data_IF_732050251695
#
_entry.id   IF_732050251695
#
_cell.length_a   1.000
_cell.length_b   1.000
_cell.length_c   1.000
_cell.angle_alpha   90.00
_cell.angle_beta   90.00
_cell.angle_gamma   90.00
#
_symmetry.space_group_name_H-M   'P 1'
#
loop_
_entity.id
_entity.type
_entity.pdbx_description
1 polymer ?
#
# COMPACT_ATOMS: atom_id res chain seq x y z
N UNK A 1 3.64 21.75 -5.41
CA UNK A 1 3.69 21.04 -6.26
C UNK A 1 4.50 21.46 -7.30
N UNK A 2 5.50 22.21 -7.47
CA UNK A 2 6.40 22.89 -8.03
C UNK A 2 7.63 21.81 -7.63
N UNK A 3 8.17 21.40 -6.80
CA UNK A 3 9.16 20.42 -6.50
C UNK A 3 8.25 18.86 -7.26
N UNK A 4 7.07 18.86 -7.22
CA UNK A 4 6.93 17.39 -7.55
C UNK A 4 6.88 17.24 -9.29
N UNK A 5 6.51 18.71 -9.96
CA UNK A 5 6.95 18.80 -11.10
C UNK A 5 8.04 18.65 -11.51
N UNK A 6 9.04 19.21 -10.98
CA UNK A 6 10.90 19.51 -10.94
C UNK A 6 11.45 17.87 -11.37
N UNK A 7 10.55 17.19 -10.27
CA UNK A 7 11.11 16.10 -10.57
C UNK A 7 10.77 14.96 -11.10
N UNK A 8 9.86 15.52 -11.48
CA UNK A 8 9.15 14.58 -12.70
C UNK A 8 9.70 14.67 -13.96
N UNK A 9 9.70 15.86 -14.10
CA UNK A 9 10.56 16.61 -15.22
C UNK A 9 12.14 15.76 -15.51
N UNK A 10 12.63 15.78 -14.63
CA UNK A 10 13.78 14.74 -14.29
C UNK A 10 14.07 13.66 -14.25
N UNK A 11 13.18 12.88 -14.09
CA UNK A 11 12.81 11.33 -14.39
C UNK A 11 12.32 11.26 -15.54
N UNK A 12 11.32 11.91 -16.48
CA UNK A 12 10.69 11.81 -17.69
C UNK A 12 11.99 11.84 -18.77
N UNK A 13 13.01 13.08 -18.02
CA UNK A 13 14.33 12.88 -19.20
C UNK A 13 14.87 12.04 -18.93
N UNK A 14 15.00 11.22 -17.40
CA UNK A 14 16.44 10.20 -17.33
C UNK A 14 15.89 8.98 -17.65
N UNK A 15 14.66 8.41 -17.90
CA UNK A 15 13.88 6.97 -17.35
C UNK A 15 13.14 6.75 -18.54
N UNK A 16 12.74 5.56 -18.93
CA UNK A 16 12.04 5.20 -20.52
C UNK A 16 10.43 4.94 -19.31
N UNK A 17 10.49 4.24 -18.59
CA UNK A 17 9.34 4.36 -17.65
C UNK A 17 9.56 4.49 -16.29
N UNK A 18 8.35 5.44 -15.59
CA UNK A 18 8.25 5.74 -14.23
C UNK A 18 7.00 4.89 -13.63
N UNK A 19 7.15 4.56 -12.55
CA UNK A 19 6.25 4.00 -11.56
C UNK A 19 5.95 4.74 -10.50
N UNK A 20 4.55 5.56 -10.53
CA UNK A 20 4.24 5.61 -9.31
C UNK A 20 3.15 5.18 -8.23
N UNK A 21 3.66 5.36 -7.09
CA UNK A 21 2.96 4.76 -5.45
C UNK A 21 2.16 6.24 -5.06
N UNK A 22 1.22 5.48 -5.53
CA UNK A 22 -0.03 6.27 -4.37
C UNK A 22 0.35 6.02 -3.00
N UNK A 23 -0.45 6.87 -1.82
CA UNK A 23 -0.38 6.89 -0.29
C UNK A 23 -1.80 6.95 -0.35
N UNK A 24 -2.59 6.32 0.87
CA UNK A 24 -4.05 5.90 1.47
C UNK A 24 -4.87 5.16 -0.33
N UNK A 25 -6.17 5.74 0.32
CA UNK A 25 -7.15 6.30 -0.90
C UNK A 25 -7.11 7.29 -1.50
N UNK A 26 -7.52 7.18 -2.99
CA UNK A 26 -7.46 8.18 -3.94
C UNK A 26 -9.25 9.06 -3.42
N UNK A 27 -9.96 8.53 -2.94
CA UNK A 27 -11.20 8.64 -2.20
C UNK A 27 -11.42 9.52 -1.25
N UNK A 28 -10.43 9.83 -0.54
CA UNK A 28 -10.75 10.69 0.71
C UNK A 28 -11.24 12.08 0.44
N UNK A 29 -12.45 11.91 0.37
CA UNK A 29 -13.18 13.48 -0.27
C UNK A 29 -12.41 14.75 0.97
N UNK A 30 -12.56 14.76 1.88
CA UNK A 30 -11.99 15.47 2.89
C UNK A 30 -10.84 16.07 2.68
N UNK A 31 -9.99 15.73 2.28
CA UNK A 31 -8.60 15.81 1.62
C UNK A 31 -8.34 15.99 0.27
N UNK A 32 -8.87 15.90 -0.54
CA UNK A 32 -9.07 15.83 -1.89
C UNK A 32 -8.61 17.25 -2.58
N UNK A 33 -9.02 18.03 -1.94
CA UNK A 33 -8.69 19.54 -1.92
C UNK A 33 -6.89 19.99 -2.09
N UNK A 34 -6.31 19.27 -1.01
CA UNK A 34 -4.83 19.09 -0.68
C UNK A 34 -4.10 18.28 -1.20
N UNK A 35 -4.94 17.12 -1.82
CA UNK A 35 -3.97 15.81 -2.68
C UNK A 35 -3.19 16.46 -3.87
N UNK A 36 -2.00 16.03 -3.48
CA UNK A 36 -0.80 15.82 -3.74
C UNK A 36 0.31 14.60 -4.73
N UNK A 37 -0.74 13.52 -4.21
CA UNK A 37 -0.27 11.95 -3.85
C UNK A 37 -0.85 11.11 -4.97
N UNK A 38 -2.11 11.10 -5.20
CA UNK A 38 -2.80 9.95 -5.98
C UNK A 38 -3.58 10.40 -7.21
N UNK A 39 -4.68 10.77 -7.38
CA UNK A 39 -5.63 11.07 -8.42
C UNK A 39 -5.46 12.74 -9.34
N UNK A 40 -4.64 13.89 -8.50
CA UNK A 40 -3.84 14.95 -8.97
C UNK A 40 -2.38 14.75 -9.69
N UNK A 41 -1.46 13.52 -9.04
CA UNK A 41 -0.62 13.49 -9.85
C UNK A 41 -0.73 12.39 -11.25
N UNK A 42 -1.83 11.47 -11.14
CA UNK A 42 -2.69 10.68 -12.33
C UNK A 42 -2.74 11.70 -13.44
N UNK A 43 -3.60 12.99 -12.85
CA UNK A 43 -4.32 13.96 -13.38
C UNK A 43 -2.94 14.50 -14.76
N UNK A 44 -1.89 15.12 -13.58
CA UNK A 44 -1.01 15.96 -14.06
C UNK A 44 0.21 15.38 -14.73
N UNK A 45 0.12 13.69 -15.17
CA UNK A 45 1.16 12.98 -15.82
C UNK A 45 0.25 12.33 -16.84
N UNK A 46 -1.08 12.27 -17.04
CA UNK A 46 -2.03 11.51 -17.48
C UNK A 46 -1.73 10.06 -17.77
N UNK A 47 -1.32 9.83 -16.71
CA UNK A 47 -0.49 8.37 -16.44
C UNK A 47 -1.82 7.09 -16.25
N UNK A 48 -2.09 6.14 -16.75
CA UNK A 48 -2.83 4.82 -16.67
C UNK A 48 -2.66 4.50 -14.97
N UNK A 49 -3.21 4.35 -14.43
CA UNK A 49 -3.73 3.90 -12.87
C UNK A 49 -4.29 2.61 -13.14
N UNK A 50 -3.78 1.87 -11.48
CA UNK A 50 -4.29 0.44 -11.26
C UNK A 50 -4.81 0.68 -9.60
N UNK A 51 -5.81 0.21 -10.06
CA UNK A 51 -6.41 0.51 -8.29
C UNK A 51 -5.94 -0.23 -7.49
N UNK A 52 -5.30 -0.69 -6.48
CA UNK A 52 -4.95 -1.70 -5.92
C UNK A 52 -6.04 -2.18 -4.77
N UNK A 53 -6.63 -3.27 -4.32
CA UNK A 53 -7.69 -3.51 -3.17
C UNK A 53 -7.25 -4.66 -2.70
N UNK A 54 -7.05 -4.88 -0.94
CA UNK A 54 -6.15 -5.57 -0.47
C UNK A 54 -7.94 -6.12 0.17
N UNK A 55 -7.99 -7.41 -0.36
CA UNK A 55 -8.97 -8.10 -0.35
C UNK A 55 -8.77 -8.93 1.12
N UNK A 56 -7.90 -8.88 2.40
CA UNK A 56 -7.57 -9.56 3.31
C UNK A 56 -8.38 -8.75 4.04
N UNK A 57 -9.37 -7.70 4.23
CA UNK A 57 -9.96 -7.09 5.31
C UNK A 57 -11.19 -7.12 4.22
N UNK A 58 -12.11 -7.06 5.11
CA UNK A 58 -13.65 -7.14 4.63
C UNK A 58 -14.01 -6.40 4.11
N UNK A 59 -14.95 -6.07 2.84
CA UNK A 59 -15.75 -5.05 2.91
C UNK A 59 -14.87 -4.63 1.55
N UNK A 60 -13.43 -5.41 0.69
CA UNK A 60 -12.83 -4.94 0.07
C UNK A 60 -13.63 -4.89 -1.99
N UNK A 61 -14.99 -5.11 -2.21
CA UNK A 61 -15.29 -5.38 -2.97
C UNK A 61 -16.48 -4.05 -2.95
N UNK A 62 -16.98 -3.56 -1.88
CA UNK A 62 -17.93 -2.41 -1.28
C UNK A 62 -16.74 -1.38 -1.31
N UNK A 63 -15.43 -1.32 -1.12
CA UNK A 63 -14.79 -0.34 -1.26
C UNK A 63 -13.93 0.11 -2.63
N UNK A 64 -13.90 -0.78 -3.40
CA UNK A 64 -13.51 -1.27 -4.96
C UNK A 64 -14.59 0.15 -5.63
N UNK A 65 -15.81 -0.29 -5.30
CA UNK A 65 -17.22 -0.05 -5.93
C UNK A 65 -17.10 1.46 -5.42
N UNK A 66 -17.01 1.51 -4.15
CA UNK A 66 -17.24 3.00 -3.12
C UNK A 66 -15.89 4.08 -4.04
N UNK A 67 -15.08 3.39 -3.83
CA UNK A 67 -13.72 4.25 -4.22
C UNK A 67 -14.34 4.89 -5.42
N UNK A 68 -14.04 3.96 -6.30
CA UNK A 68 -14.35 4.52 -8.00
C UNK A 68 -16.15 5.38 -8.37
N UNK A 69 -17.34 5.48 -7.40
CA UNK A 69 -18.06 6.21 -7.16
C UNK A 69 -17.71 7.53 -6.80
N UNK A 70 -16.65 7.52 -5.41
CA UNK A 70 -16.61 9.38 -5.43
C UNK A 70 -15.68 9.88 -6.24
N UNK A 71 -14.84 9.27 -7.21
CA UNK A 71 -13.87 9.35 -7.92
C UNK A 71 -14.87 10.58 -8.96
N UNK A 72 -14.37 11.62 -9.84
CA UNK A 72 -14.64 12.26 -10.81
C UNK A 72 -14.76 11.63 -11.90
N UNK A 73 -15.94 11.81 -13.08
CA UNK A 73 -15.58 11.27 -13.87
C UNK A 73 -14.02 11.12 -14.70
N UNK A 74 -13.53 12.28 -14.75
CA UNK A 74 -12.19 12.13 -15.45
C UNK A 74 -10.79 11.71 -14.97
N UNK A 75 -11.00 11.30 -13.73
CA UNK A 75 -10.51 10.88 -12.65
C UNK A 75 -10.41 9.46 -12.74
N UNK A 76 -11.92 8.78 -12.80
CA UNK A 76 -12.39 7.68 -13.26
C UNK A 76 -11.76 6.86 -14.26
N UNK A 77 -11.98 7.75 -15.00
CA UNK A 77 -11.20 7.42 -16.62
C UNK A 77 -9.38 7.21 -16.82
N UNK A 78 -8.97 8.25 -15.54
CA UNK A 78 -7.20 7.51 -15.74
C UNK A 78 -7.36 5.88 -15.35
N UNK A 79 -8.32 5.33 -14.17
CA UNK A 79 -8.55 4.26 -13.46
C UNK A 79 -8.61 2.79 -15.23
N UNK A 80 -7.40 2.38 -15.24
CA UNK A 80 -7.68 1.25 -15.96
C UNK A 80 -7.59 -0.45 -15.80
N UNK A 81 -7.31 -0.36 -14.56
CA UNK A 81 -7.85 -1.41 -13.97
C UNK A 81 -8.03 -1.59 -12.96
N UNK A 82 -8.01 -2.70 -12.40
CA UNK A 82 -8.32 -3.06 -10.72
C UNK A 82 -7.58 -4.33 -10.64
N UNK A 83 -6.48 -4.09 -9.29
CA UNK A 83 -5.95 -5.94 -8.78
C UNK A 83 -6.42 -5.85 -7.72
N UNK A 84 -6.42 -7.22 -7.09
CA UNK A 84 -6.73 -7.65 -6.01
C UNK A 84 -5.64 -7.83 -5.39
N UNK A 85 -5.41 -7.87 -4.42
CA UNK A 85 -3.97 -7.98 -3.82
C UNK A 85 -4.10 -8.53 -2.55
N UNK A 86 -3.30 -9.54 -2.07
CA UNK A 86 -3.35 -10.90 -0.95
C UNK A 86 -4.53 -11.83 -0.92
N UNK A 87 -4.83 -12.02 -1.73
CA UNK A 87 -5.59 -13.47 -2.29
C UNK A 87 -5.26 -14.57 -1.04
N UNK A 88 -6.15 -15.19 -0.55
CA UNK A 88 -6.08 -16.38 -0.23
C UNK A 88 -7.05 -17.15 -0.21
N UNK A 89 -6.89 -18.58 -0.52
CA UNK A 89 -7.86 -19.53 -0.75
C UNK A 89 -7.87 -19.94 -2.92
N UNK A 90 -9.28 -20.90 -2.98
CA UNK A 90 -9.43 -20.85 -4.10
C UNK A 90 -9.95 -20.15 -5.57
N UNK A 91 -9.22 -19.47 -6.23
CA UNK A 91 -9.37 -18.61 -6.94
C UNK A 91 -11.05 -18.57 -7.45
N UNK A 92 -11.58 -20.00 -7.83
CA UNK A 92 -13.14 -20.22 -8.70
C UNK A 92 -13.71 -19.63 -7.54
N UNK A 93 -13.42 -19.42 -5.96
CA UNK A 93 -14.39 -18.70 -5.27
C UNK A 93 -14.77 -17.44 -5.20
N UNK A 94 -13.55 -16.74 -6.29
CA UNK A 94 -13.37 -15.07 -6.53
C UNK A 94 -14.14 -14.93 -7.62
N UNK A 95 -14.33 -15.75 -8.54
CA UNK A 95 -14.70 -15.92 -9.98
C UNK A 95 -15.73 -14.93 -10.37
N UNK A 96 -17.32 -15.19 -9.33
CA UNK A 96 -18.26 -14.27 -9.34
C UNK A 96 -18.09 -12.56 -8.98
N UNK A 97 -17.26 -12.81 -7.92
CA UNK A 97 -17.30 -11.54 -7.66
C UNK A 97 -16.48 -10.54 -8.51
N UNK A 98 -15.40 -11.12 -9.25
CA UNK A 98 -14.72 -10.67 -10.18
C UNK A 98 -15.42 -9.72 -11.17
N UNK A 99 -16.41 -11.41 -11.73
CA UNK A 99 -17.46 -10.69 -12.85
C UNK A 99 -18.20 -9.54 -12.19
N UNK A 100 -18.76 -9.52 -11.06
CA UNK A 100 -19.44 -8.61 -10.25
C UNK A 100 -18.74 -7.40 -10.20
N UNK A 101 -17.26 -7.27 -10.06
CA UNK A 101 -16.39 -5.86 -9.92
C UNK A 101 -16.91 -4.99 -11.49
N UNK A 102 -16.20 -6.19 -12.23
CA UNK A 102 -16.38 -5.63 -13.97
C UNK A 102 -17.87 -4.91 -13.96
N UNK A 103 -18.59 -5.63 -14.18
CA UNK A 103 -20.51 -5.65 -14.89
C UNK A 103 -20.51 -4.25 -14.11
N UNK A 104 -20.41 -3.81 -12.48
CA UNK A 104 -20.79 -2.74 -11.44
C UNK A 104 -19.81 -1.59 -12.03
N UNK A 105 -18.41 -1.64 -12.04
CA UNK A 105 -17.67 -0.43 -12.05
C UNK A 105 -17.47 -0.13 -13.76
N UNK A 106 -17.59 -0.90 -14.83
CA UNK A 106 -17.30 -1.24 -15.98
C UNK A 106 -15.46 -1.44 -15.97
N UNK A 107 -14.91 -1.39 -15.30
CA UNK A 107 -13.34 -1.50 -15.49
C UNK A 107 -12.92 -2.69 -15.22
N UNK A 108 -11.88 -3.07 -15.25
CA UNK A 108 -11.24 -5.02 -16.11
C UNK A 108 -11.02 -5.20 -14.46
N UNK A 109 -10.67 -6.24 -13.91
CA UNK A 109 -9.68 -6.73 -12.78
C UNK A 109 -8.75 -7.55 -13.58
N UNK A 110 -7.70 -6.95 -13.99
CA UNK A 110 -6.21 -7.18 -14.33
C UNK A 110 -5.57 -8.16 -13.84
N UNK A 111 -5.93 -8.55 -12.47
CA UNK A 111 -4.94 -9.37 -11.91
C UNK A 111 -5.58 -9.53 -10.41
N UNK A 112 -5.05 -10.94 -9.98
CA UNK A 112 -5.38 -11.08 -8.33
C UNK A 112 -3.82 -11.68 -8.38
N UNK A 113 -3.38 -10.98 -6.77
CA UNK A 113 -1.99 -11.49 -6.14
C UNK A 113 -2.77 -12.20 -5.54
N UNK A 114 -1.96 -13.66 -4.99
CA UNK A 114 -2.21 -14.08 -3.74
C UNK A 114 -0.93 -13.77 -2.75
N UNK A 115 -1.81 -14.18 -1.16
CA UNK A 115 -0.97 -13.44 -0.47
C UNK A 115 0.22 -14.01 -0.16
N UNK A 116 1.69 -13.53 0.04
CA UNK A 116 2.93 -13.73 -0.35
C UNK A 116 3.35 -14.49 1.06
N UNK A 117 3.19 -15.53 1.88
CA UNK A 117 3.56 -15.84 3.30
C UNK A 117 5.54 -15.93 3.00
N UNK A 118 5.93 -15.46 4.80
CA UNK A 118 7.12 -15.30 4.41
C UNK A 118 7.95 -14.10 3.73
N UNK A 119 7.38 -13.01 4.05
CA UNK A 119 7.35 -11.78 2.82
C UNK A 119 7.95 -10.88 3.91
N UNK A 120 9.20 -11.00 4.25
CA UNK A 120 10.32 -10.38 5.30
C UNK A 120 10.48 -9.25 4.89
N UNK A 121 9.46 -8.58 4.66
CA UNK A 121 9.23 -6.87 4.06
C UNK A 121 8.31 -6.05 5.21
N UNK A 122 9.00 -5.56 6.12
CA UNK A 122 8.10 -4.71 7.32
C UNK A 122 6.99 -3.46 6.39
N UNK A 123 5.90 -3.53 6.86
CA UNK A 123 5.13 -2.79 6.85
C UNK A 123 6.15 -1.10 7.39
N UNK A 124 5.90 -0.30 5.89
CA UNK A 124 6.57 1.20 6.76
C UNK A 124 6.37 2.22 7.56
N UNK A 125 5.13 1.74 8.19
CA UNK A 125 3.78 2.46 8.83
C UNK A 125 4.25 1.79 10.28
N UNK A 126 4.98 2.57 11.51
CA UNK A 126 4.94 2.55 12.53
C UNK A 126 3.93 1.63 13.59
N UNK A 127 2.53 2.27 12.71
CA UNK A 127 1.66 0.76 13.53
C UNK A 127 1.96 -0.59 13.60
N UNK A 128 2.76 -0.86 12.18
CA UNK A 128 3.17 -2.49 12.20
C UNK A 128 3.79 -2.58 13.76
N UNK A 129 4.73 -2.28 14.62
CA UNK A 129 5.50 -2.03 16.29
C UNK A 129 4.39 -2.68 17.13
N UNK A 130 3.43 -2.46 16.90
CA UNK A 130 2.16 -2.50 18.08
C UNK A 130 2.16 -4.20 18.09
N UNK A 131 2.29 -4.95 16.55
CA UNK A 131 1.82 -6.34 16.29
C UNK A 131 3.25 -7.08 16.18
N UNK A 132 4.10 -6.83 16.45
CA UNK A 132 5.76 -7.27 16.53
C UNK A 132 5.61 -7.76 17.72
N UNK A 133 5.23 -9.18 17.32
CA UNK A 133 5.38 -10.31 18.40
C UNK A 133 6.88 -10.47 18.90
N UNK A 134 7.07 -10.27 20.43
CA UNK A 134 8.56 -10.81 21.05
C UNK A 134 9.22 -11.68 20.40
N UNK A 135 10.18 -11.99 20.00
CA UNK A 135 10.66 -13.06 19.83
C UNK A 135 11.49 -13.46 21.10
N UNK A 136 11.33 -14.95 20.96
CA UNK A 136 11.95 -15.69 22.19
C UNK A 136 13.43 -15.31 22.31
N UNK A 137 13.52 -14.94 23.87
CA UNK A 137 15.16 -14.75 24.53
C UNK A 137 16.42 -15.69 24.08
N UNK A 138 16.73 -14.63 23.27
CA UNK A 138 18.17 -15.34 22.29
C UNK A 138 19.39 -14.89 23.38
N UNK A 139 20.68 -15.32 22.82
CA UNK A 139 21.82 -15.33 23.38
C UNK A 139 22.06 -13.51 23.58
N UNK A 140 22.10 -12.43 23.01
CA UNK A 140 22.22 -11.39 22.49
C UNK A 140 21.33 -10.97 22.60
N UNK A 141 20.44 -9.85 23.29
CA UNK A 141 19.09 -8.99 23.40
C UNK A 141 19.60 -7.29 23.30
N UNK A 142 18.72 -6.85 22.18
CA UNK A 142 18.62 -5.39 21.79
C UNK A 142 17.17 -4.77 22.17
N UNK A 143 17.90 -3.81 23.20
CA UNK A 143 16.65 -3.03 23.16
C UNK A 143 16.39 -1.57 22.46
N UNK A 144 15.55 -1.49 21.91
CA UNK A 144 15.61 -0.31 20.97
C UNK A 144 14.48 0.43 21.37
N UNK A 145 14.78 1.80 21.81
CA UNK A 145 14.11 2.54 22.72
C UNK A 145 12.63 3.04 21.40
N UNK A 146 11.79 2.63 21.79
CA UNK A 146 10.37 3.31 20.46
C UNK A 146 9.99 4.69 21.03
N UNK A 147 10.80 6.01 20.37
CA UNK A 147 10.50 6.83 20.60
C UNK A 147 8.98 7.42 20.31
N UNK A 148 7.69 8.28 20.17
CA UNK A 148 6.37 8.98 19.84
C UNK A 148 6.44 8.82 18.49
N UNK A 149 7.38 9.17 17.97
CA UNK A 149 7.27 9.58 16.09
C UNK A 149 8.14 8.80 16.01
N UNK A 150 8.73 7.44 16.10
CA UNK A 150 9.48 6.35 16.15
C UNK A 150 9.64 6.50 14.14
N UNK A 151 10.41 7.07 13.29
CA UNK A 151 10.26 6.50 11.68
C UNK A 151 11.66 5.65 11.78
N UNK A 152 12.02 4.50 10.43
CA UNK A 152 12.66 4.06 9.98
C UNK A 152 13.58 2.84 11.02
N UNK A 153 12.27 2.22 11.77
CA UNK A 153 12.13 1.14 12.31
C UNK A 153 13.08 -0.17 11.93
N UNK A 154 12.48 -0.35 10.65
CA UNK A 154 13.99 -0.93 9.39
C UNK A 154 14.72 -1.14 9.17
N UNK A 155 15.44 -0.22 10.04
CA UNK A 155 17.12 -0.25 10.00
C UNK A 155 17.32 -1.40 10.61
N UNK A 156 16.49 -1.63 12.01
CA UNK A 156 17.11 -3.10 12.88
C UNK A 156 16.62 -4.33 12.58
N UNK A 157 15.87 -4.64 11.06
CA UNK A 157 15.76 -5.95 11.09
C UNK A 157 16.88 -6.35 10.43
N UNK A 158 17.90 -6.08 10.15
CA UNK A 158 19.35 -6.74 9.67
C UNK A 158 19.71 -7.20 10.85
N UNK A 159 19.36 -6.98 12.17
CA UNK A 159 19.49 -7.66 13.47
C UNK A 159 18.83 -8.83 13.88
N UNK A 160 17.38 -8.34 13.33
CA UNK A 160 16.76 -9.56 13.47
C UNK A 160 17.11 -11.00 12.64
N UNK A 161 17.68 -10.92 11.57
CA UNK A 161 18.23 -12.34 10.78
C UNK A 161 19.50 -13.09 11.81
N UNK A 162 20.12 -12.25 12.68
CA UNK A 162 21.09 -12.96 12.66
C UNK A 162 20.34 -14.15 14.18
N UNK A 163 21.32 -14.91 13.70
CA UNK A 163 20.74 -16.36 14.81
C UNK A 163 20.88 -16.27 16.37
N UNK A 164 21.67 -15.04 16.67
CA UNK A 164 21.91 -15.42 18.23
C UNK A 164 21.13 -14.09 18.99
N UNK A 165 20.85 -13.16 17.79
CA UNK A 165 20.10 -11.89 18.04
C UNK A 165 18.56 -11.59 18.28
N UNK A 166 18.24 -11.28 19.44
CA UNK A 166 17.10 -10.69 19.36
C UNK A 166 16.82 -9.24 19.70
N UNK A 167 15.97 -8.74 19.10
CA UNK A 167 15.73 -7.67 19.19
C UNK A 167 14.02 -6.85 19.20
N UNK A 168 14.04 -6.16 20.55
CA UNK A 168 12.90 -5.84 21.24
C UNK A 168 12.73 -4.09 21.45
N UNK A 169 11.08 -3.32 20.83
CA UNK A 169 11.21 -2.28 21.01
C UNK A 169 10.64 -1.97 22.64
N UNK A 170 11.31 -0.76 22.87
CA UNK A 170 10.64 -0.97 24.37
C UNK A 170 10.03 0.83 24.47
N UNK A 171 8.58 0.90 24.52
CA UNK A 171 8.10 2.13 24.68
C UNK A 171 7.75 2.50 26.23
N UNK A 172 7.12 3.99 25.80
CA UNK A 172 7.07 4.39 27.63
C UNK A 172 5.64 3.57 28.52
N UNK A 173 5.91 2.50 29.33
CA UNK A 173 5.11 1.83 29.93
C UNK A 173 5.21 0.78 30.24
N UNK A 174 6.70 0.10 29.18
CA UNK A 174 6.81 -1.06 29.56
C UNK A 174 7.91 -1.36 30.70
#
# INVERSE_FOLDING_TARGET
>A
LDKVKESLAFLDENFEMIVIEGAGSPAEVNLKANDIVNMRIAKMTQAPVFLIADIDRGGAIASIVGTLELLEPEERDLIKGIVINKFRGDIKLLEPALTFIEEKTGKKVVGVIPAIENLDIDEEDSVALENKKNVGSKDIQIAVIQTPKISNFTDFDALNYEPDVSVRFIGSGD
#
